data_IF_112176728459
#
_entry.id   IF_112176728459
#
_cell.length_a   1.000
_cell.length_b   1.000
_cell.length_c   1.000
_cell.angle_alpha   90.00
_cell.angle_beta   90.00
_cell.angle_gamma   90.00
#
_symmetry.space_group_name_H-M   'P 1'
#
loop_
_entity.id
_entity.type
_entity.pdbx_description
1 polymer ?
#
# COMPACT_ATOMS: atom_id res chain seq x y z
N UNK A 1 2.29 -3.80 30.29
CA UNK A 1 1.90 -2.99 30.19
C UNK A 1 2.70 -2.25 29.54
N UNK A 2 2.32 -1.07 28.35
CA UNK A 2 3.21 -0.30 27.64
C UNK A 2 2.37 1.11 29.06
N UNK A 3 3.37 2.28 28.88
CA UNK A 3 2.54 3.57 29.56
C UNK A 3 1.62 4.39 28.18
N UNK A 4 0.77 5.41 28.60
CA UNK A 4 0.14 5.82 27.66
C UNK A 4 1.21 7.01 26.62
N UNK A 5 1.71 7.45 27.52
CA UNK A 5 3.02 8.20 26.86
C UNK A 5 4.18 7.93 25.61
N UNK A 6 4.50 6.11 26.24
CA UNK A 6 5.40 5.48 25.21
C UNK A 6 4.29 5.29 23.89
N UNK A 7 2.85 4.93 24.25
CA UNK A 7 2.21 4.77 22.82
C UNK A 7 1.70 5.76 22.17
N UNK A 8 1.38 7.32 22.62
CA UNK A 8 1.73 8.63 22.31
C UNK A 8 2.82 8.81 21.28
N UNK A 9 3.55 8.74 21.91
CA UNK A 9 4.99 9.10 21.19
C UNK A 9 5.09 8.37 19.92
N UNK A 10 4.81 6.90 20.20
CA UNK A 10 4.78 5.90 19.03
C UNK A 10 3.72 5.81 17.70
N UNK A 11 2.99 6.64 18.21
CA UNK A 11 1.63 6.93 17.10
C UNK A 11 2.73 8.52 16.26
N UNK A 12 3.15 9.18 17.27
CA UNK A 12 3.69 10.51 16.47
C UNK A 12 4.72 9.87 15.82
N UNK A 13 6.03 9.04 16.43
CA UNK A 13 6.90 8.89 15.27
C UNK A 13 6.58 7.89 14.32
N UNK A 14 5.09 7.32 14.23
CA UNK A 14 4.73 6.76 12.89
C UNK A 14 4.27 7.81 12.12
N UNK A 15 3.33 8.66 12.20
CA UNK A 15 2.65 9.93 11.40
C UNK A 15 3.98 10.18 10.68
N UNK A 16 5.27 10.57 11.39
CA UNK A 16 6.32 11.04 10.61
C UNK A 16 6.52 10.27 9.56
N UNK A 17 6.96 9.00 9.83
CA UNK A 17 7.74 8.20 8.79
C UNK A 17 7.01 8.20 7.70
N UNK A 18 5.45 7.97 8.05
CA UNK A 18 4.43 7.66 7.07
C UNK A 18 4.34 9.08 6.10
N UNK A 19 4.66 10.45 6.67
CA UNK A 19 4.45 11.71 5.81
C UNK A 19 5.91 11.57 5.15
N UNK A 20 6.83 11.17 6.23
CA UNK A 20 8.18 11.61 5.22
C UNK A 20 8.22 10.37 3.76
N UNK A 21 7.80 9.59 4.10
CA UNK A 21 7.38 7.96 2.90
C UNK A 21 6.73 8.64 1.77
N UNK A 22 5.88 9.22 2.25
CA UNK A 22 5.03 9.78 1.15
C UNK A 22 5.60 11.13 0.60
N UNK A 23 6.16 11.62 0.74
CA UNK A 23 6.85 12.98 0.77
C UNK A 23 8.04 12.21 -0.16
N UNK A 24 8.92 11.41 -0.21
CA UNK A 24 10.13 11.47 -0.74
C UNK A 24 9.55 10.88 -2.13
N UNK A 25 8.42 9.46 -1.78
CA UNK A 25 8.07 8.76 -3.13
C UNK A 25 7.64 9.94 -3.92
N UNK A 26 6.27 10.70 -3.49
CA UNK A 26 6.11 11.63 -4.24
C UNK A 26 7.11 12.81 -5.15
N UNK A 27 8.05 12.88 -4.66
CA UNK A 27 9.59 13.89 -5.21
C UNK A 27 10.12 13.05 -5.92
N UNK A 28 10.09 11.55 -5.50
CA UNK A 28 10.95 10.45 -6.46
C UNK A 28 10.00 10.47 -7.90
N UNK A 29 8.38 10.54 -7.82
CA UNK A 29 7.68 10.25 -9.13
C UNK A 29 7.54 11.13 -10.01
N UNK A 30 7.96 12.42 -9.76
CA UNK A 30 8.26 14.03 -10.48
C UNK A 30 8.78 13.52 -11.86
N UNK A 31 8.63 13.88 -12.80
CA UNK A 31 9.64 13.56 -13.75
C UNK A 31 10.85 14.32 -14.33
N UNK A 32 11.02 15.39 -12.96
CA UNK A 32 12.18 16.29 -13.07
C UNK A 32 12.83 15.99 -11.53
N UNK A 33 12.69 14.65 -10.84
CA UNK A 33 13.26 14.48 -10.12
C UNK A 33 14.80 14.48 -10.11
N UNK A 34 15.47 14.97 -9.56
CA UNK A 34 17.06 14.95 -9.22
C UNK A 34 17.38 14.09 -8.10
N UNK A 35 18.62 14.15 -8.66
CA UNK A 35 20.08 12.71 -7.95
C UNK A 35 19.53 12.74 -6.61
N UNK A 36 19.24 13.73 -6.10
CA UNK A 36 18.95 13.63 -4.44
C UNK A 36 17.96 13.48 -4.18
N UNK A 37 16.73 13.30 -4.54
CA UNK A 37 15.42 13.11 -4.37
C UNK A 37 15.47 11.46 -4.82
N UNK A 38 15.66 11.04 -6.05
CA UNK A 38 16.04 9.75 -5.79
C UNK A 38 16.68 9.37 -4.58
N UNK A 39 17.76 9.64 -4.21
CA UNK A 39 19.17 9.56 -2.89
C UNK A 39 18.23 9.50 -1.72
N UNK A 40 17.07 9.86 -1.53
CA UNK A 40 16.60 10.67 -0.35
C UNK A 40 15.21 9.51 -0.30
N UNK A 41 14.64 9.20 -1.22
CA UNK A 41 13.97 8.14 -1.19
C UNK A 41 14.83 5.98 -1.19
N UNK A 42 15.76 6.76 -1.26
CA UNK A 42 16.75 5.41 -1.33
C UNK A 42 17.24 5.04 0.25
N UNK A 43 17.69 6.32 0.95
CA UNK A 43 17.95 6.18 2.38
C UNK A 43 17.06 6.39 2.85
N UNK A 44 15.87 6.92 3.30
CA UNK A 44 14.53 6.35 3.64
C UNK A 44 14.51 4.84 3.73
N UNK A 45 14.04 4.41 2.29
CA UNK A 45 13.80 2.88 1.95
C UNK A 45 14.89 1.63 2.98
N UNK A 46 15.98 2.11 2.90
CA UNK A 46 17.27 1.64 3.73
C UNK A 46 17.73 1.98 4.95
N UNK A 47 16.78 3.26 5.60
CA UNK A 47 16.61 3.16 7.19
C UNK A 47 15.66 2.34 7.78
N UNK A 48 14.90 2.17 6.79
CA UNK A 48 13.34 1.55 7.42
C UNK A 48 13.69 0.42 7.24
N UNK A 49 14.67 0.00 6.11
CA UNK A 49 15.02 -1.70 6.72
C UNK A 49 15.27 -2.16 7.53
N UNK A 50 16.63 -1.63 8.38
CA UNK A 50 17.44 -1.67 9.19
C UNK A 50 17.03 -1.57 10.64
N UNK A 51 15.99 -0.96 10.66
CA UNK A 51 15.19 -0.88 12.09
C UNK A 51 14.68 -1.53 12.53
N UNK A 52 15.13 -3.19 12.62
CA UNK A 52 14.79 -4.29 13.05
C UNK A 52 14.73 -4.49 14.00
N UNK A 53 15.40 -3.86 14.79
CA UNK A 53 15.37 -4.36 16.58
C UNK A 53 14.53 -3.15 17.35
N UNK A 54 13.51 -3.61 18.13
CA UNK A 54 13.26 -2.86 19.20
C UNK A 54 11.43 -3.31 19.22
N UNK A 55 11.38 -3.53 20.16
CA UNK A 55 9.64 -4.42 20.44
C UNK A 55 8.72 -3.14 20.27
N UNK A 56 8.82 -2.13 19.55
CA UNK A 56 7.84 -1.38 19.00
C UNK A 56 8.14 -0.66 17.91
N UNK A 57 8.52 -0.74 16.88
CA UNK A 57 8.81 -0.72 14.97
C UNK A 57 7.56 -1.12 14.66
N UNK A 58 6.32 -1.38 15.07
CA UNK A 58 5.35 -2.07 14.48
C UNK A 58 4.32 -1.36 13.53
N UNK A 59 3.66 -0.89 12.31
CA UNK A 59 2.99 -1.35 11.92
C UNK A 59 3.32 -1.27 10.72
N UNK A 60 4.45 -0.92 9.57
CA UNK A 60 4.93 -1.27 8.52
C UNK A 60 5.80 -2.75 8.62
N UNK A 61 5.11 -4.09 8.38
CA UNK A 61 5.92 -4.67 7.96
C UNK A 61 7.29 -5.08 7.26
N UNK A 62 8.42 -3.94 7.62
CA UNK A 62 9.16 -3.37 6.86
C UNK A 62 9.32 -4.55 5.63
N UNK A 63 9.60 -6.18 5.99
CA UNK A 63 9.87 -6.86 5.20
C UNK A 63 9.15 -6.77 3.77
N UNK A 64 7.79 -6.51 3.98
CA UNK A 64 7.44 -6.65 2.36
C UNK A 64 7.29 -5.47 1.78
N UNK A 65 8.64 -4.80 2.14
CA UNK A 65 9.39 -3.28 1.09
C UNK A 65 10.50 -3.96 0.71
N UNK A 66 10.89 -4.62 1.17
CA UNK A 66 12.70 -5.16 0.52
C UNK A 66 12.59 -5.62 -0.98
N UNK A 67 11.41 -5.52 -1.49
CA UNK A 67 11.71 -6.01 -3.49
C UNK A 67 11.83 -4.02 -3.25
N UNK A 68 11.59 -3.07 -2.93
CA UNK A 68 11.62 -2.18 -3.50
C UNK A 68 13.23 -1.18 -2.95
N UNK A 69 13.76 -1.86 -2.17
CA UNK A 69 15.61 -1.34 -1.87
C UNK A 69 16.07 -2.54 -1.49
N UNK A 70 16.16 -3.39 -1.90
CA UNK A 70 17.40 -4.60 -1.95
C UNK A 70 18.47 -4.34 -2.91
N UNK A 71 17.96 -3.14 -4.01
CA UNK A 71 18.41 -3.01 -5.27
C UNK A 71 18.66 -1.15 -5.56
N UNK A 72 17.62 -1.05 -5.34
CA UNK A 72 16.64 0.35 -5.68
C UNK A 72 16.44 0.34 -6.59
N UNK A 73 16.42 -1.07 -7.10
CA UNK A 73 16.64 -1.68 -8.61
C UNK A 73 14.67 -1.90 -9.23
N UNK A 74 14.75 -2.43 -10.17
CA UNK A 74 13.93 -2.20 -11.17
C UNK A 74 12.01 -2.28 -10.66
N UNK A 75 12.08 -2.35 -9.30
CA UNK A 75 10.57 -1.90 -8.67
C UNK A 75 10.79 -0.71 -8.08
N UNK A 76 11.86 0.46 -8.03
CA UNK A 76 11.25 1.96 -7.80
C UNK A 76 11.01 2.36 -9.66
N UNK A 77 11.82 1.98 -10.51
CA UNK A 77 11.79 2.15 -11.91
C UNK A 77 10.43 2.23 -12.37
N UNK A 78 9.87 0.80 -12.15
CA UNK A 78 8.56 0.55 -12.43
C UNK A 78 7.77 1.27 -11.59
N UNK A 79 7.51 1.77 -10.51
CA UNK A 79 6.42 2.82 -9.88
C UNK A 79 6.72 3.75 -10.73
N UNK A 80 7.94 4.69 -11.23
CA UNK A 80 7.93 5.76 -11.43
C UNK A 80 7.21 5.58 -13.14
N UNK A 81 7.65 3.98 -13.71
CA UNK A 81 7.01 4.10 -15.23
C UNK A 81 5.59 3.68 -15.12
N UNK A 82 4.62 3.45 -13.74
CA UNK A 82 3.36 3.35 -13.38
C UNK A 82 2.86 2.35 -13.66
N UNK A 83 4.01 1.17 -13.43
CA UNK A 83 3.62 -0.18 -13.67
C UNK A 83 2.68 -0.99 -12.26
N UNK A 84 1.63 -1.63 -13.13
CA UNK A 84 0.46 -1.37 -12.22
C UNK A 84 0.46 -3.16 -11.01
N UNK A 85 1.56 -3.80 -11.47
CA UNK A 85 1.70 -5.07 -10.33
C UNK A 85 2.53 -4.06 -9.07
N UNK A 86 3.26 -3.90 -9.78
CA UNK A 86 4.24 -2.67 -8.73
C UNK A 86 3.35 -1.81 -7.64
N UNK A 87 2.53 -0.71 -8.33
CA UNK A 87 1.90 -0.23 -7.20
C UNK A 87 0.36 -0.79 -6.61
N UNK A 88 0.55 -2.36 -7.38
CA UNK A 88 -0.94 -2.70 -6.47
C UNK A 88 0.08 -3.57 -5.24
N UNK A 89 1.59 -4.24 -5.27
CA UNK A 89 2.09 -4.45 -4.65
C UNK A 89 2.39 -3.65 -3.22
N UNK A 90 2.67 -2.36 -3.60
CA UNK A 90 2.94 -1.63 -2.92
C UNK A 90 1.55 -0.98 -1.87
N UNK A 91 0.93 -0.35 -2.62
CA UNK A 91 -1.08 0.17 -1.99
C UNK A 91 -1.41 -1.41 -1.25
N UNK A 92 -1.11 -2.68 -1.47
CA UNK A 92 -1.30 -3.57 -0.97
C UNK A 92 -0.65 -4.00 0.52
N UNK A 93 0.47 -3.84 0.45
CA UNK A 93 1.44 -3.41 1.42
C UNK A 93 0.90 -2.10 3.03
N UNK A 94 0.17 -1.45 2.61
CA UNK A 94 0.38 -0.36 3.18
C UNK A 94 -1.26 -0.83 4.20
N UNK A 95 -1.51 0.11 4.86
CA UNK A 95 -2.30 0.08 5.91
C UNK A 95 -3.23 1.20 5.61
N UNK A 96 -4.68 1.04 5.93
CA UNK A 96 -5.64 1.88 5.62
C UNK A 96 -5.11 3.44 5.57
N UNK A 97 -4.77 4.07 5.93
CA UNK A 97 -4.58 5.38 6.73
C UNK A 97 -3.09 5.62 5.30
N UNK A 98 -2.56 4.98 5.51
CA UNK A 98 -0.94 5.35 4.00
C UNK A 98 -1.63 5.06 2.28
N UNK A 99 -2.92 3.94 2.61
CA UNK A 99 -4.00 3.87 1.51
C UNK A 99 -4.33 4.82 0.46
N UNK A 100 -4.67 5.48 1.77
CA UNK A 100 -5.11 6.68 1.13
C UNK A 100 -4.51 7.94 0.56
N UNK A 101 -3.58 8.33 1.24
CA UNK A 101 -2.69 8.89 0.39
C UNK A 101 -1.70 8.50 -0.60
N UNK A 102 -1.00 7.08 -0.74
CA UNK A 102 -0.42 6.59 -1.89
C UNK A 102 -1.80 6.32 -2.85
N UNK A 103 -2.43 6.26 -2.71
CA UNK A 103 -3.97 6.12 -4.05
C UNK A 103 -3.77 7.37 -4.77
N UNK A 104 -3.65 8.52 -3.90
CA UNK A 104 -3.54 9.75 -4.54
C UNK A 104 -2.85 9.91 -5.62
N UNK A 105 -1.49 9.43 -5.61
CA UNK A 105 -0.30 9.43 -5.89
C UNK A 105 -0.31 8.21 -7.08
N UNK A 106 -1.18 7.37 -6.85
CA UNK A 106 -0.61 6.43 -7.78
C UNK A 106 -1.43 5.97 -9.41
N UNK A 107 -1.08 5.79 -10.15
CA UNK A 107 -1.87 5.59 -11.71
C UNK A 107 -3.58 5.50 -11.25
N UNK A 108 -3.94 5.19 -9.82
CA UNK A 108 -5.65 4.79 -10.01
C UNK A 108 -5.85 6.22 -9.05
N UNK A 109 -5.40 7.04 -9.47
CA UNK A 109 -6.23 8.05 -8.43
C UNK A 109 -7.38 8.67 -8.52
N UNK A 110 -7.97 8.14 -10.15
CA UNK A 110 -9.81 8.54 -10.03
C UNK A 110 -10.72 7.10 -10.43
N UNK A 111 -9.84 6.30 -9.82
CA UNK A 111 -10.17 4.89 -9.41
C UNK A 111 -11.17 4.26 -8.23
N UNK A 112 -12.31 3.52 -8.31
CA UNK A 112 -12.56 2.60 -6.84
C UNK A 112 -11.23 1.84 -6.88
N UNK A 113 -10.76 1.66 -5.35
CA UNK A 113 -10.47 0.74 -5.46
C UNK A 113 -10.64 -0.11 -3.90
N UNK A 114 -10.86 -1.45 -4.42
CA UNK A 114 -11.71 -2.43 -3.22
C UNK A 114 -10.51 -3.54 -3.12
N UNK A 115 -10.18 -3.11 -1.43
CA UNK A 115 -8.99 -4.35 -1.06
C UNK A 115 -9.96 -5.49 0.11
N UNK A 116 -9.46 -6.72 -0.63
CA UNK A 116 -10.28 -7.55 -0.18
C UNK A 116 -9.79 -8.75 0.39
N UNK A 117 -10.43 -8.45 1.93
CA UNK A 117 -8.85 -9.92 3.03
C UNK A 117 -9.40 -11.15 2.79
N UNK A 118 -8.79 -12.02 2.67
CA UNK A 118 -8.94 -13.45 2.77
C UNK A 118 -8.41 -13.96 3.42
N UNK A 119 -9.45 -14.66 4.52
CA UNK A 119 -8.19 -15.90 5.82
C UNK A 119 -8.57 -17.22 5.35
N UNK A 120 -7.11 -17.58 5.18
CA UNK A 120 -6.57 -18.88 5.05
C UNK A 120 -7.41 -19.82 5.69
N UNK A 121 -7.58 -19.22 6.36
CA UNK A 121 -7.76 -20.71 7.89
C UNK A 121 -8.98 -21.52 7.63
N UNK A 122 -10.00 -21.78 6.29
CA UNK A 122 -10.58 -22.61 6.14
C UNK A 122 -10.52 -23.28 4.61
N UNK A 123 -9.87 -22.68 4.51
CA UNK A 123 -10.00 -23.47 3.09
C UNK A 123 -10.53 -23.23 1.74
N UNK A 124 -12.39 -22.61 2.20
CA UNK A 124 -12.84 -22.08 1.49
C UNK A 124 -13.12 -19.99 1.73
N UNK A 125 -12.47 -19.26 1.23
CA UNK A 125 -12.95 -18.21 1.19
C UNK A 125 -14.41 -17.27 0.30
N UNK A 126 -15.61 -17.99 1.15
CA UNK A 126 -16.56 -17.62 1.01
C UNK A 126 -16.68 -16.10 0.31
N UNK A 127 -16.46 -16.00 -0.60
CA UNK A 127 -16.41 -14.71 -1.29
C UNK A 127 -18.28 -14.76 -1.36
N UNK A 128 -18.98 -13.51 -1.10
CA UNK A 128 -20.10 -13.43 -1.76
C UNK A 128 -20.11 -13.65 -3.11
N UNK A 129 -20.73 -14.42 -4.33
CA UNK A 129 -21.18 -14.50 -5.33
C UNK A 129 -20.79 -13.42 -6.14
N UNK A 130 -21.53 -11.74 -6.04
CA UNK A 130 -21.20 -10.38 -6.87
C UNK A 130 -19.16 -10.45 -6.22
N UNK A 131 -18.83 -10.69 -5.22
CA UNK A 131 -17.66 -10.30 -5.38
C UNK A 131 -16.25 -11.49 -5.86
N UNK A 132 -16.89 -12.53 -6.10
CA UNK A 132 -16.23 -13.07 -6.77
C UNK A 132 -16.19 -12.26 -8.25
N UNK A 133 -17.48 -12.24 -8.62
CA UNK A 133 -17.71 -11.42 -10.14
C UNK A 133 -17.19 -10.45 -10.42
N UNK A 134 -17.08 -9.55 -9.46
CA UNK A 134 -16.53 -8.15 -9.43
C UNK A 134 -14.67 -8.32 -9.55
N UNK A 135 -14.02 -9.31 -8.75
CA UNK A 135 -13.02 -10.03 -9.12
C UNK A 135 -12.45 -10.46 -10.24
N UNK A 136 -13.29 -11.03 -11.15
CA UNK A 136 -13.14 -11.63 -12.30
C UNK A 136 -13.30 -10.83 -13.91
N UNK A 137 -14.42 -10.09 -13.32
CA UNK A 137 -14.79 -9.16 -14.63
C UNK A 137 -13.93 -7.65 -14.75
N UNK A 138 -12.77 -7.25 -13.59
CA UNK A 138 -12.09 -6.16 -13.23
C UNK A 138 -10.70 -6.88 -12.80
N UNK A 139 -9.73 -5.86 -13.51
CA UNK A 139 -8.21 -5.88 -13.11
C UNK A 139 -7.80 -6.24 -11.42
N UNK A 140 -7.05 -7.32 -10.87
CA UNK A 140 -7.04 -7.17 -9.58
C UNK A 140 -5.67 -8.36 -9.11
N UNK A 141 -5.19 -8.01 -8.02
CA UNK A 141 -3.94 -8.29 -8.04
C UNK A 141 -3.80 -9.44 -6.62
N UNK A 142 -3.41 -9.69 -6.65
CA UNK A 142 -3.19 -10.51 -5.34
C UNK A 142 -2.02 -10.32 -4.45
N UNK A 143 -2.16 -9.79 -3.09
CA UNK A 143 -0.94 -9.02 -2.69
C UNK A 143 -0.69 -9.81 -1.20
N UNK A 144 -0.30 -10.62 -1.07
CA UNK A 144 -0.33 -11.76 0.21
C UNK A 144 -1.45 -12.05 0.44
N UNK A 145 -2.19 -11.88 1.94
CA UNK A 145 -3.41 -12.10 2.02
C UNK A 145 -4.48 -11.51 1.62
N UNK A 146 -4.31 -10.39 0.25
CA UNK A 146 -5.36 -9.42 0.04
C UNK A 146 -5.13 -9.93 -1.38
N UNK A 147 -6.66 -9.46 -1.79
CA UNK A 147 -7.03 -8.53 -3.25
C UNK A 147 -7.18 -7.90 -3.42
N UNK A 148 -6.22 -6.78 -4.41
CA UNK A 148 -6.59 -5.25 -4.54
C UNK A 148 -7.45 -5.68 -6.32
N UNK A 149 -8.50 -4.94 -5.82
CA UNK A 149 -9.26 -5.01 -7.12
C UNK A 149 -9.42 -3.45 -7.68
N UNK A 150 -9.32 -3.12 -9.06
CA UNK A 150 -9.54 -1.86 -9.90
C UNK A 150 -10.47 -1.86 -9.59
N UNK A 151 -11.61 -1.09 -9.64
CA UNK A 151 -12.84 -0.57 -10.17
C UNK A 151 -13.13 0.28 -11.00
N UNK A 152 -13.77 0.80 -12.18
CA UNK A 152 -14.12 2.05 -12.60
C UNK A 152 -15.37 3.03 -11.63
N UNK A 153 -14.55 3.97 -11.76
CA UNK A 153 -15.20 5.22 -11.12
C UNK A 153 -16.77 5.41 -11.08
N UNK A 154 -17.53 4.79 -11.75
CA UNK A 154 -18.98 4.74 -12.12
C UNK A 154 -19.40 3.78 -11.21
N UNK A 155 -18.70 2.89 -11.06
CA UNK A 155 -18.81 1.45 -10.53
C UNK A 155 -20.15 1.87 -9.08
N UNK A 156 -20.12 2.80 -8.29
CA UNK A 156 -20.86 2.65 -7.20
C UNK A 156 -22.18 3.61 -7.79
N UNK A 157 -22.27 3.89 -8.98
CA UNK A 157 -23.79 4.28 -9.50
C UNK A 157 -24.24 2.81 -9.51
N UNK A 158 -23.99 2.11 -10.10
CA UNK A 158 -24.01 0.21 -10.62
C UNK A 158 -23.95 -0.84 -9.90
N UNK A 159 -23.34 -0.92 -8.45
CA UNK A 159 -23.81 -1.65 -7.23
C UNK A 159 -25.28 -0.73 -6.77
N UNK A 160 -26.30 -1.91 -6.59
CA UNK A 160 -27.50 -1.95 -6.59
C UNK A 160 -27.13 -2.21 -4.98
N UNK A 161 -27.44 -1.60 -4.28
CA UNK A 161 -27.55 -1.63 -2.70
C UNK A 161 -27.51 -3.11 -2.03
N UNK A 162 -26.31 -3.39 -1.74
CA UNK A 162 -26.43 -5.02 -1.41
C UNK A 162 -27.77 -5.24 -0.33
N UNK A 163 -28.61 -5.49 -0.02
CA UNK A 163 -29.37 -6.01 1.16
C UNK A 163 -28.60 -6.97 2.03
N UNK A 164 -28.30 -6.54 3.16
CA UNK A 164 -27.42 -7.02 4.04
C UNK A 164 -28.81 -7.28 4.94
N UNK A 165 -29.44 -8.19 4.32
CA UNK A 165 -30.62 -9.37 5.43
C UNK A 165 -30.06 -9.69 6.54
#
# INVERSE_FOLDING_TARGET
MGDAYSDASRAYDREQMEALFIQNLTAYLRPDCSESEAESLLLWLKSVANNRSGSDCYRWDFGRFAWLYRDFSAGAVKLKQGDQETWARLLGAVDDIQFADLKKISPWADKVLLIVHYDHRDGRGDFKYALVRLIKENKSWTVGKKVLVVLPSDILEKIEPIDIA
#
